data_IF_212769931087
#
_entry.id   IF_212769931087
#
_cell.length_a   1.000
_cell.length_b   1.000
_cell.length_c   1.000
_cell.angle_alpha   90.00
_cell.angle_beta   90.00
_cell.angle_gamma   90.00
#
_symmetry.space_group_name_H-M   'P 1'
#
loop_
_entity.id
_entity.type
_entity.pdbx_description
1 polymer ?
#
# COMPACT_ATOMS: atom_id res chain seq x y z
N UNK A 1 21.28 13.76 10.56
CA UNK A 1 20.43 13.75 10.54
C UNK A 1 20.39 14.88 9.23
N UNK A 2 20.94 14.49 7.87
CA UNK A 2 21.13 15.22 6.79
C UNK A 2 19.51 15.64 5.94
N UNK A 3 18.53 15.67 6.46
CA UNK A 3 17.66 16.05 5.52
C UNK A 3 16.46 16.87 5.76
N UNK A 4 17.46 18.00 5.66
CA UNK A 4 16.21 19.37 6.23
C UNK A 4 16.31 20.18 5.09
N UNK A 5 15.78 19.60 4.26
CA UNK A 5 15.68 20.10 3.02
C UNK A 5 14.53 21.52 3.08
N UNK A 6 14.81 22.91 3.14
CA UNK A 6 14.02 24.00 3.32
C UNK A 6 12.78 24.30 2.89
N UNK A 7 12.71 23.78 1.15
CA UNK A 7 11.51 23.72 0.34
C UNK A 7 11.72 22.58 -0.26
N UNK A 8 10.36 22.56 -0.68
CA UNK A 8 9.85 21.38 -2.02
C UNK A 8 11.06 20.95 -3.18
N UNK A 9 11.16 22.23 -3.45
CA UNK A 9 12.44 22.19 -4.26
C UNK A 9 14.05 21.57 -4.24
N UNK A 10 14.34 21.68 -3.09
CA UNK A 10 15.38 21.40 -2.34
C UNK A 10 14.98 19.53 -2.27
N UNK A 11 14.15 19.41 -1.79
CA UNK A 11 13.52 17.90 -1.14
C UNK A 11 13.51 17.19 -2.66
N UNK A 12 12.96 17.68 -3.81
CA UNK A 12 12.64 16.97 -4.82
C UNK A 12 13.80 16.92 -5.49
N UNK A 13 14.45 17.77 -5.52
CA UNK A 13 16.06 17.08 -6.34
C UNK A 13 16.54 16.06 -5.63
N UNK A 14 16.74 16.43 -4.20
CA UNK A 14 17.13 15.56 -3.79
C UNK A 14 16.85 13.65 -3.82
N UNK A 15 15.64 14.41 -3.11
CA UNK A 15 14.96 12.63 -4.03
C UNK A 15 15.25 12.11 -5.09
N UNK A 16 15.36 12.79 -6.08
CA UNK A 16 15.86 12.04 -7.16
C UNK A 16 17.29 11.69 -7.37
N UNK A 17 18.31 12.75 -6.79
CA UNK A 17 19.65 12.33 -7.42
C UNK A 17 20.26 11.56 -5.69
N UNK A 18 19.34 10.77 -4.87
CA UNK A 18 19.60 10.00 -3.66
C UNK A 18 17.87 9.09 -3.76
N UNK A 19 17.61 8.84 -4.66
CA UNK A 19 16.39 8.10 -4.50
C UNK A 19 16.69 6.50 -3.72
N UNK A 20 17.10 5.90 -3.33
CA UNK A 20 17.45 4.71 -2.64
C UNK A 20 17.46 5.09 -1.43
N UNK A 21 18.15 6.31 -0.93
CA UNK A 21 18.11 7.07 0.41
C UNK A 21 16.83 7.17 0.56
N UNK A 22 16.03 8.16 -0.46
CA UNK A 22 14.97 9.19 0.05
C UNK A 22 13.31 7.69 0.08
N UNK A 23 13.56 6.70 -0.32
CA UNK A 23 12.74 5.31 -0.37
C UNK A 23 12.88 4.80 0.92
N UNK A 24 14.26 4.53 1.37
CA UNK A 24 14.43 3.98 2.98
C UNK A 24 14.03 4.96 4.09
N UNK A 25 13.90 6.03 3.89
CA UNK A 25 13.40 7.45 5.14
C UNK A 25 11.98 7.52 4.78
N UNK A 26 11.20 7.15 3.69
CA UNK A 26 10.02 7.16 3.41
C UNK A 26 9.38 5.59 3.76
N UNK A 27 10.34 4.75 3.60
CA UNK A 27 9.93 3.59 4.73
C UNK A 27 9.27 3.77 5.77
N UNK A 28 10.54 4.65 6.67
CA UNK A 28 10.29 4.90 8.14
C UNK A 28 9.23 5.82 8.29
N UNK A 29 9.24 6.99 7.52
CA UNK A 29 8.25 7.81 7.80
C UNK A 29 6.69 7.28 7.74
N UNK A 30 6.96 6.64 6.56
CA UNK A 30 5.40 6.12 6.20
C UNK A 30 4.73 5.43 7.32
N UNK A 31 5.47 4.63 8.39
CA UNK A 31 5.10 3.71 9.14
C UNK A 31 4.16 2.53 8.19
N UNK A 32 4.64 2.08 6.99
CA UNK A 32 4.07 0.91 6.85
C UNK A 32 4.36 -0.51 7.42
N UNK A 33 3.44 -1.30 7.96
CA UNK A 33 3.07 -2.67 8.72
C UNK A 33 4.09 -3.45 7.87
N UNK A 34 4.76 -4.52 8.23
CA UNK A 34 5.78 -5.61 7.43
C UNK A 34 5.73 -6.33 8.69
N UNK A 35 6.10 -7.63 8.07
CA UNK A 35 6.49 -8.77 9.12
C UNK A 35 7.98 -9.15 8.67
N UNK A 36 8.81 -8.93 7.69
CA UNK A 36 9.90 -8.85 7.65
C UNK A 36 10.49 -7.82 7.01
N UNK A 37 11.55 -6.66 7.35
CA UNK A 37 12.05 -5.53 6.78
C UNK A 37 12.83 -6.08 5.36
N UNK A 38 13.18 -4.83 4.92
CA UNK A 38 14.06 -5.04 3.59
C UNK A 38 15.53 -5.52 3.69
N UNK A 39 16.38 -5.97 2.85
CA UNK A 39 17.45 -5.96 2.89
C UNK A 39 18.37 -4.79 2.28
N UNK A 40 17.41 -4.04 1.38
CA UNK A 40 17.93 -3.19 0.17
C UNK A 40 17.00 -2.82 0.01
N UNK A 41 17.04 -1.21 -0.62
CA UNK A 41 16.17 -0.59 -1.30
C UNK A 41 15.61 -0.55 -2.16
N UNK A 42 17.24 -0.47 -3.25
CA UNK A 42 17.13 -0.79 -4.88
C UNK A 42 18.99 -0.76 -5.13
N UNK A 43 19.22 -1.76 -6.02
CA UNK A 43 20.33 -1.60 -6.25
C UNK A 43 20.69 -0.58 -7.41
N UNK A 44 21.35 0.37 -7.39
CA UNK A 44 21.75 1.57 -8.06
C UNK A 44 22.61 1.65 -9.49
N UNK A 45 22.80 -0.24 -10.03
CA UNK A 45 23.96 -0.09 -10.37
C UNK A 45 22.91 -0.73 -11.59
N UNK A 46 21.54 -0.79 -11.33
CA UNK A 46 20.52 -1.60 -12.10
C UNK A 46 20.29 -0.48 -12.98
N UNK A 47 19.26 -0.68 -14.54
CA UNK A 47 18.64 0.62 -15.22
C UNK A 47 17.66 -0.89 -15.15
N UNK A 48 15.99 0.50 -15.84
CA UNK A 48 14.94 0.52 -16.21
C UNK A 48 14.89 -0.98 -16.68
N UNK A 49 15.51 -1.42 -17.54
CA UNK A 49 15.22 -2.08 -18.41
C UNK A 49 15.57 -3.40 -18.26
N UNK A 50 16.84 -3.76 -16.95
CA UNK A 50 16.60 -4.87 -15.58
C UNK A 50 15.46 -4.93 -14.91
N UNK A 51 14.45 -3.89 -14.62
CA UNK A 51 13.83 -3.85 -13.97
C UNK A 51 13.91 -4.11 -12.13
N UNK A 52 14.46 -3.29 -11.61
CA UNK A 52 15.86 -3.45 -10.55
C UNK A 52 14.25 -4.18 -9.33
N UNK A 53 14.57 -4.74 -8.47
CA UNK A 53 13.52 -5.05 -7.33
C UNK A 53 13.53 -3.91 -6.15
N UNK A 54 12.62 -3.65 -5.85
CA UNK A 54 12.34 -2.65 -4.86
C UNK A 54 12.23 -3.24 -3.64
N UNK A 55 13.12 -2.92 -2.40
CA UNK A 55 12.97 -3.24 -1.05
C UNK A 55 13.07 -5.13 -1.21
N UNK A 56 14.37 -5.80 -1.45
CA UNK A 56 14.38 -6.68 -1.58
C UNK A 56 14.50 -7.16 0.06
N UNK A 57 13.70 -8.26 0.22
CA UNK A 57 14.10 -9.59 1.12
C UNK A 57 12.37 -8.80 2.41
N UNK A 58 11.99 -7.61 1.63
CA UNK A 58 10.67 -7.40 2.87
C UNK A 58 9.65 -8.16 2.30
N UNK A 59 8.69 -8.30 3.59
CA UNK A 59 7.68 -9.03 3.39
C UNK A 59 6.04 -8.37 4.21
N UNK A 60 5.21 -7.43 3.19
CA UNK A 60 4.31 -6.84 3.60
C UNK A 60 2.54 -7.25 2.84
N UNK A 61 1.74 -7.13 3.74
CA UNK A 61 0.56 -7.29 3.20
C UNK A 61 0.00 -5.80 2.20
N UNK A 62 -0.27 -5.48 1.31
CA UNK A 62 -1.05 -4.52 0.72
C UNK A 62 -2.48 -4.09 1.51
N UNK A 63 -3.60 -5.28 1.40
CA UNK A 63 -4.60 -4.87 2.36
C UNK A 63 -4.33 -4.84 3.60
N UNK A 64 -3.47 -5.19 4.29
CA UNK A 64 -2.86 -4.96 5.76
C UNK A 64 -2.63 -3.44 5.77
N UNK A 65 -1.89 -2.99 4.66
CA UNK A 65 -1.56 -1.56 5.23
C UNK A 65 -2.36 -0.52 4.63
N UNK A 66 -3.64 -0.94 3.87
CA UNK A 66 -5.18 -0.17 3.86
C UNK A 66 -6.07 -0.26 5.02
N UNK A 67 -6.02 -1.44 5.21
CA UNK A 67 -7.01 -1.43 6.22
C UNK A 67 -6.91 -1.50 7.77
N UNK A 68 -5.28 -1.46 8.46
CA UNK A 68 -4.34 -1.48 9.25
C UNK A 68 -4.91 0.02 10.22
N UNK A 69 -4.71 1.05 9.13
CA UNK A 69 -5.20 2.38 9.60
C UNK A 69 -6.51 2.73 9.97
N UNK A 70 -7.29 3.58 10.44
CA UNK A 70 -8.06 4.03 10.66
C UNK A 70 -8.88 3.41 12.15
N UNK A 71 -9.28 4.30 12.88
CA UNK A 71 -10.81 3.67 13.73
C UNK A 71 -11.75 3.08 13.03
N UNK A 72 -12.05 2.38 13.87
CA UNK A 72 -13.33 1.13 13.51
C UNK A 72 -14.41 2.01 12.97
N UNK A 73 -14.65 2.72 13.73
CA UNK A 73 -15.97 3.37 13.54
C UNK A 73 -15.85 4.92 12.61
N UNK A 74 -14.47 5.55 11.87
CA UNK A 74 -14.43 5.81 11.30
C UNK A 74 -15.16 5.48 9.62
N UNK A 75 -15.63 6.53 8.49
CA UNK A 75 -16.28 5.92 7.24
C UNK A 75 -14.81 5.80 6.79
N UNK A 76 -14.72 4.85 6.21
CA UNK A 76 -13.64 4.38 5.04
C UNK A 76 -14.29 4.42 3.35
N UNK A 77 -15.35 4.62 3.32
CA UNK A 77 -16.12 4.65 2.04
C UNK A 77 -17.63 5.48 2.14
N UNK A 78 -17.56 6.10 0.88
CA UNK A 78 -18.81 6.81 0.94
C UNK A 78 -19.03 6.14 -0.80
N UNK A 79 -20.21 5.51 -0.91
CA UNK A 79 -20.94 4.75 -2.04
C UNK A 79 -21.85 5.63 -2.58
N UNK A 80 -22.03 6.48 -3.47
CA UNK A 80 -23.20 6.64 -4.23
C UNK A 80 -23.72 5.90 -5.91
N UNK A 81 -24.68 5.63 -6.07
CA UNK A 81 -25.43 5.12 -7.51
C UNK A 81 -26.10 6.34 -7.97
N UNK A 82 -26.01 6.50 -9.38
CA UNK A 82 -26.31 6.67 -10.34
C UNK A 82 -28.00 6.97 -10.24
N UNK A 83 -28.54 8.33 -9.68
CA UNK A 83 -29.63 8.32 -9.52
C UNK A 83 -29.94 8.53 -8.41
N UNK A 84 -29.55 7.90 -7.59
CA UNK A 84 -29.78 7.73 -6.00
C UNK A 84 -29.82 9.01 -5.17
N UNK A 85 -30.41 9.06 -4.50
CA UNK A 85 -30.40 10.78 -3.46
C UNK A 85 -29.58 10.16 -2.18
N UNK A 86 -29.21 8.85 -1.64
CA UNK A 86 -28.75 8.65 -0.73
C UNK A 86 -27.44 8.23 -0.90
N UNK A 87 -26.40 8.40 0.01
CA UNK A 87 -24.87 8.14 0.00
C UNK A 87 -24.79 7.00 1.57
N UNK A 88 -24.08 5.54 0.82
CA UNK A 88 -24.05 5.11 1.41
C UNK A 88 -22.79 5.41 2.50
N UNK A 89 -22.43 4.74 3.75
CA UNK A 89 -20.91 4.86 4.39
C UNK A 89 -20.85 3.56 4.67
N UNK A 90 -19.31 3.07 4.48
CA UNK A 90 -18.84 2.27 4.99
C UNK A 90 -17.89 2.39 5.79
N UNK A 91 -17.73 1.69 6.99
CA UNK A 91 -17.08 2.51 7.81
C UNK A 91 -15.49 1.31 8.00
N UNK A 92 -14.26 1.83 8.36
CA UNK A 92 -13.54 0.90 8.04
C UNK A 92 -13.67 -0.63 9.05
N UNK A 93 -14.74 -1.00 10.17
CA UNK A 93 -15.18 -1.99 11.12
C UNK A 93 -15.97 -2.58 9.90
N UNK A 94 -16.89 -2.21 9.05
CA UNK A 94 -17.47 -2.97 8.41
C UNK A 94 -16.64 -3.46 7.27
N UNK A 95 -15.48 -2.39 6.57
CA UNK A 95 -15.08 -2.67 5.14
C UNK A 95 -13.75 -3.83 6.15
N UNK A 96 -13.12 -4.36 6.90
CA UNK A 96 -11.87 -5.06 7.39
C UNK A 96 -13.16 -6.62 7.30
N UNK A 97 -14.74 -6.66 8.16
CA UNK A 97 -15.43 -7.69 8.01
C UNK A 97 -15.48 -8.00 6.80
N UNK A 98 -16.33 -7.69 5.80
CA UNK A 98 -16.39 -7.95 4.08
C UNK A 98 -14.88 -8.25 3.74
N UNK A 99 -13.55 -7.74 3.57
CA UNK A 99 -12.59 -8.32 3.07
C UNK A 99 -12.14 -9.34 3.54
N UNK A 100 -12.43 -9.69 5.14
CA UNK A 100 -11.93 -11.16 5.69
C UNK A 100 -12.62 -12.03 4.91
N UNK A 101 -14.11 -11.78 5.28
CA UNK A 101 -15.20 -12.94 4.82
C UNK A 101 -15.35 -13.10 3.09
N UNK A 102 -14.71 -12.23 2.28
CA UNK A 102 -14.34 -12.46 0.61
C UNK A 102 -12.65 -13.05 0.96
N UNK A 103 -11.99 -12.48 1.83
CA UNK A 103 -10.71 -13.47 1.76
C UNK A 103 -10.67 -14.98 2.34
N UNK A 104 -11.58 -15.37 3.28
CA UNK A 104 -11.96 -16.43 3.48
C UNK A 104 -12.72 -17.48 2.51
N UNK A 105 -13.62 -16.92 1.99
CA UNK A 105 -14.36 -17.49 0.27
C UNK A 105 -13.33 -17.97 -0.27
N UNK A 106 -12.49 -17.10 -0.69
CA UNK A 106 -11.38 -17.60 -1.57
C UNK A 106 -10.63 -18.21 -0.89
N UNK A 107 -10.23 -18.48 -0.20
CA UNK A 107 -9.22 -19.58 0.65
C UNK A 107 -9.99 -21.02 0.49
N UNK A 108 -11.13 -20.51 0.76
CA UNK A 108 -12.13 -22.09 0.89
C UNK A 108 -11.84 -22.32 -0.18
N UNK A 109 -12.44 -21.49 -1.51
CA UNK A 109 -12.55 -22.06 -2.71
C UNK A 109 -11.02 -22.61 -3.44
N UNK A 110 -9.69 -23.02 -2.94
CA UNK A 110 -8.52 -23.06 -2.79
C UNK A 110 -7.95 -21.90 -3.53
N UNK A 111 -8.13 -20.63 -3.27
CA UNK A 111 -7.42 -19.88 -4.12
C UNK A 111 -6.33 -19.51 -3.31
N UNK A 112 -4.76 -19.74 -3.75
CA UNK A 112 -3.63 -19.40 -3.03
C UNK A 112 -2.59 -18.03 -3.44
N UNK A 113 -1.79 -17.90 -2.74
CA UNK A 113 -0.54 -16.69 -3.61
C UNK A 113 -0.13 -17.62 -4.85
N UNK A 114 -0.23 -16.29 -5.50
CA UNK A 114 0.11 -16.56 -7.48
C UNK A 114 -1.27 -16.95 -8.05
N UNK A 115 -2.56 -17.00 -7.21
CA UNK A 115 -3.53 -17.22 -8.39
C UNK A 115 -3.96 -16.02 -9.20
N UNK A 116 -4.60 -16.02 -10.22
CA UNK A 116 -5.31 -14.69 -10.69
C UNK A 116 -6.52 -15.12 -10.38
N UNK A 117 -7.71 -13.62 -10.26
CA UNK A 117 -8.79 -13.27 -9.89
C UNK A 117 -9.20 -12.42 -10.85
N UNK A 118 -10.21 -12.62 -11.54
CA UNK A 118 -10.60 -11.66 -12.57
C UNK A 118 -11.99 -11.05 -11.85
N UNK A 119 -12.45 -9.93 -12.03
CA UNK A 119 -13.56 -9.43 -11.58
C UNK A 119 -14.21 -8.33 -12.84
N UNK A 120 -15.48 -8.68 -13.24
CA UNK A 120 -16.31 -7.66 -13.80
C UNK A 120 -17.50 -7.27 -13.10
N UNK A 121 -16.89 -5.92 -12.66
CA UNK A 121 -17.70 -5.09 -11.58
C UNK A 121 -18.61 -3.90 -12.62
N UNK A 122 -19.54 -3.56 -12.11
CA UNK A 122 -20.35 -2.49 -12.40
C UNK A 122 -19.91 -1.03 -11.85
#
# INVERSE_FOLDING_TARGET
>A
CSCLAANYAELHQWSVENYAEFWGVFWKFSGMVHSVPYDEVVDTSKTIADVPEWFRGSRLNFAENLLHRGDAEKVALYAAVEGGEEVSKVTFGELRSDVALYAAAMRKLGIGKGDRVAGMIP
#
